data_IF_971604254143
#
_entry.id   IF_971604254143
#
_cell.length_a   1.000
_cell.length_b   1.000
_cell.length_c   1.000
_cell.angle_alpha   90.00
_cell.angle_beta   90.00
_cell.angle_gamma   90.00
#
_symmetry.space_group_name_H-M   'P 1'
#
loop_
_entity.id
_entity.type
_entity.pdbx_description
1 polymer ?
#
# COMPACT_ATOMS: atom_id res chain seq x y z
N UNK A 1 -41.51 -52.90 24.68
CA UNK A 1 -40.88 -53.12 24.09
C UNK A 1 -40.78 -52.15 22.53
N UNK A 2 -39.55 -51.24 22.22
CA UNK A 2 -39.67 -51.13 21.13
C UNK A 2 -39.84 -49.10 21.20
N UNK A 3 -39.31 -48.56 21.75
CA UNK A 3 -38.61 -47.53 20.45
C UNK A 3 -38.92 -46.67 19.21
N UNK A 4 -39.23 -46.05 19.26
CA UNK A 4 -38.35 -44.60 18.89
C UNK A 4 -39.69 -43.36 18.84
N UNK A 5 -38.48 -42.38 19.91
CA UNK A 5 -38.74 -40.83 19.92
C UNK A 5 -37.94 -40.46 19.25
N UNK A 6 -38.66 -39.40 17.98
CA UNK A 6 -37.79 -37.76 18.06
C UNK A 6 -38.81 -37.48 16.23
N UNK A 7 -39.24 -36.00 17.16
CA UNK A 7 -40.05 -35.06 16.70
C UNK A 7 -39.79 -34.42 15.49
N UNK A 8 -40.87 -34.77 14.55
CA UNK A 8 -40.62 -33.76 13.04
C UNK A 8 -40.32 -32.22 14.04
N UNK A 9 -39.29 -31.54 13.97
CA UNK A 9 -38.85 -30.57 13.70
C UNK A 9 -37.44 -29.85 12.36
N UNK A 10 -37.89 -29.23 11.68
CA UNK A 10 -37.13 -28.37 11.15
C UNK A 10 -36.18 -29.10 10.14
N UNK A 11 -36.13 -29.31 8.87
CA UNK A 11 -34.88 -29.13 7.29
C UNK A 11 -34.17 -27.78 7.79
N UNK A 12 -33.32 -27.68 8.60
CA UNK A 12 -31.95 -26.67 8.95
C UNK A 12 -31.04 -26.89 9.35
N UNK A 13 -30.39 -28.24 9.39
CA UNK A 13 -29.51 -28.86 9.81
C UNK A 13 -28.20 -29.53 9.04
N UNK A 14 -28.27 -28.85 8.21
CA UNK A 14 -26.40 -29.41 7.63
C UNK A 14 -26.71 -27.95 6.17
N UNK A 15 -24.80 -28.37 6.06
CA UNK A 15 -24.37 -27.36 5.35
C UNK A 15 -24.25 -25.94 5.49
N UNK A 16 -22.97 -25.18 5.28
CA UNK A 16 -21.82 -24.36 5.35
C UNK A 16 -22.41 -23.07 6.46
N UNK A 17 -22.16 -23.02 7.17
CA UNK A 17 -21.71 -21.16 7.74
C UNK A 17 -20.39 -22.01 8.54
N UNK A 18 -19.47 -22.74 7.25
CA UNK A 18 -17.87 -22.15 6.96
C UNK A 18 -17.86 -21.14 6.37
N UNK A 19 -18.31 -19.92 7.13
CA UNK A 19 -17.54 -18.94 6.71
C UNK A 19 -15.94 -18.88 7.01
N UNK A 20 -14.97 -19.03 6.75
CA UNK A 20 -13.77 -18.64 7.07
C UNK A 20 -13.96 -17.26 6.98
N UNK A 21 -14.68 -16.02 8.14
CA UNK A 21 -14.43 -14.82 8.61
C UNK A 21 -13.33 -14.74 7.78
N UNK A 22 -13.28 -14.05 6.57
CA UNK A 22 -12.39 -13.39 5.82
C UNK A 22 -11.85 -12.61 6.63
N UNK A 23 -10.22 -13.49 6.74
CA UNK A 23 -8.80 -12.38 7.75
C UNK A 23 -9.66 -11.33 6.31
N UNK A 24 -10.29 -9.96 6.67
CA UNK A 24 -10.30 -8.58 6.40
C UNK A 24 -8.37 -8.47 6.43
N UNK A 25 -8.21 -8.48 5.12
CA UNK A 25 -6.62 -8.13 4.56
C UNK A 25 -6.17 -6.80 5.40
N UNK A 26 -6.25 -6.79 6.60
CA UNK A 26 -5.71 -5.73 7.36
C UNK A 26 -4.84 -4.56 6.29
N UNK A 27 -5.17 -3.48 5.95
CA UNK A 27 -4.09 -3.08 5.53
C UNK A 27 -3.13 -2.22 6.52
N UNK A 28 -1.88 -3.81 5.86
CA UNK A 28 -1.14 -3.61 7.29
C UNK A 28 -0.50 -2.19 7.38
N UNK A 29 -0.71 -1.41 8.34
CA UNK A 29 0.47 -0.17 8.55
C UNK A 29 1.87 -0.25 7.71
N UNK A 30 2.00 0.52 6.83
CA UNK A 30 3.66 0.64 6.50
C UNK A 30 4.46 1.20 7.53
N UNK A 31 5.54 0.75 7.61
CA UNK A 31 6.35 1.49 9.11
C UNK A 31 7.53 2.52 8.12
N UNK A 32 7.03 3.13 7.56
CA UNK A 32 7.71 4.86 7.17
C UNK A 32 6.74 5.88 8.22
N UNK A 33 7.21 6.15 9.60
CA UNK A 33 6.68 6.50 10.59
C UNK A 33 7.22 7.74 10.45
N UNK A 34 8.28 7.93 9.93
CA UNK A 34 8.74 9.60 9.41
C UNK A 34 7.93 10.14 8.37
N UNK A 35 7.76 9.66 7.71
CA UNK A 35 7.33 9.48 6.16
C UNK A 35 7.89 10.45 5.07
N UNK A 36 8.91 9.44 5.10
CA UNK A 36 10.39 10.05 4.28
C UNK A 36 10.24 9.36 3.08
N UNK A 37 9.48 8.31 2.83
CA UNK A 37 9.44 7.62 1.45
C UNK A 37 9.88 6.32 1.84
N UNK A 38 10.95 6.08 2.85
CA UNK A 38 11.44 4.66 2.76
C UNK A 38 11.49 4.12 4.03
N UNK A 39 11.56 2.87 4.64
CA UNK A 39 10.98 2.13 6.15
C UNK A 39 12.49 2.40 6.13
N UNK A 40 13.45 3.27 6.86
CA UNK A 40 14.92 2.68 7.48
C UNK A 40 15.35 3.21 9.31
N UNK A 41 16.43 3.70 9.35
CA UNK A 41 16.92 3.82 10.95
C UNK A 41 16.51 4.74 11.30
N UNK A 42 16.33 5.89 10.72
CA UNK A 42 14.72 6.94 11.65
C UNK A 42 13.57 6.25 12.00
N UNK A 43 12.53 5.39 11.05
CA UNK A 43 11.46 4.80 11.42
C UNK A 43 12.02 3.64 12.99
N UNK A 44 12.88 2.64 12.59
CA UNK A 44 13.19 1.97 13.78
C UNK A 44 13.22 2.67 15.30
N UNK A 45 14.02 4.10 15.43
CA UNK A 45 14.31 5.14 16.21
C UNK A 45 13.00 5.03 16.99
N UNK A 46 11.93 6.09 16.05
CA UNK A 46 10.47 6.32 16.53
C UNK A 46 9.97 4.83 17.40
N UNK A 47 9.87 3.81 16.22
CA UNK A 47 9.47 2.02 17.12
C UNK A 47 9.67 2.01 18.31
N UNK A 48 11.22 1.95 18.23
CA UNK A 48 11.56 1.63 19.61
C UNK A 48 11.00 2.62 20.92
N UNK A 49 10.85 3.47 20.61
CA UNK A 49 10.32 5.02 21.33
C UNK A 49 8.69 4.31 22.22
N UNK A 50 8.25 3.71 21.36
CA UNK A 50 6.98 2.85 22.03
C UNK A 50 6.70 1.42 22.25
N UNK A 51 8.23 0.85 22.13
CA UNK A 51 8.12 -0.80 22.24
C UNK A 51 7.77 -0.77 24.02
N UNK A 52 6.82 -2.32 24.02
CA UNK A 52 6.19 -2.74 25.05
C UNK A 52 4.77 -1.62 25.59
N UNK A 53 4.33 -0.53 25.02
CA UNK A 53 3.40 -0.06 25.35
C UNK A 53 2.50 -0.80 24.57
N UNK A 54 0.96 -0.93 25.25
CA UNK A 54 -0.22 -1.59 25.31
C UNK A 54 -1.25 -0.56 25.18
N UNK A 55 -2.52 -1.07 24.36
CA UNK A 55 -3.98 0.37 24.25
C UNK A 55 -4.05 0.15 25.76
N UNK A 56 -4.22 1.63 25.69
CA UNK A 56 -5.22 2.16 27.12
C UNK A 56 -3.33 2.93 28.06
N UNK A 57 -2.54 2.49 27.50
CA UNK A 57 -1.09 3.11 28.17
C UNK A 57 -1.07 4.35 26.86
N UNK A 58 -0.77 5.44 27.61
CA UNK A 58 -0.66 6.94 27.35
C UNK A 58 0.70 7.23 26.62
N UNK A 59 1.38 6.06 25.91
CA UNK A 59 2.66 6.08 25.08
C UNK A 59 2.06 5.38 24.40
N UNK A 60 1.18 4.55 24.02
CA UNK A 60 0.89 3.89 23.02
C UNK A 60 0.03 4.48 22.07
N UNK A 61 0.16 3.76 20.93
CA UNK A 61 0.09 4.68 19.46
C UNK A 61 -0.33 3.82 18.41
N UNK A 62 -1.55 3.39 18.08
CA UNK A 62 -2.08 2.68 16.81
C UNK A 62 -1.16 1.98 16.01
N UNK A 63 -0.61 3.34 15.25
CA UNK A 63 0.40 3.22 14.21
C UNK A 63 1.85 2.47 14.22
N UNK A 64 2.18 2.08 15.64
CA UNK A 64 2.86 1.42 15.62
C UNK A 64 2.72 -0.12 16.37
N UNK A 65 1.38 -0.25 16.17
CA UNK A 65 0.96 -1.87 16.11
C UNK A 65 0.79 -2.05 14.74
N UNK A 66 1.69 -3.02 14.18
CA UNK A 66 1.39 -3.61 13.11
C UNK A 66 0.83 -4.72 12.66
N UNK A 67 1.28 -5.62 13.45
CA UNK A 67 -0.10 -6.73 13.32
C UNK A 67 -1.75 -6.67 14.24
N UNK A 68 -2.19 -5.16 14.73
CA UNK A 68 -3.19 -4.61 15.47
C UNK A 68 -3.48 -5.52 16.77
N UNK A 69 -3.25 -6.34 17.45
CA UNK A 69 -3.07 -7.51 18.62
C UNK A 69 -3.44 -6.50 19.88
N UNK A 70 -2.78 -5.09 19.81
CA UNK A 70 -3.46 -4.03 21.26
C UNK A 70 -1.92 -4.30 21.70
N UNK A 71 -0.97 -4.51 21.58
CA UNK A 71 0.52 -4.27 22.21
C UNK A 71 2.17 -3.66 21.32
N UNK A 72 2.56 -3.16 21.31
CA UNK A 72 3.62 -2.50 20.35
C UNK A 72 4.51 -3.89 20.86
N UNK A 73 4.85 -4.52 20.75
CA UNK A 73 6.26 -5.67 21.36
C UNK A 73 7.26 -6.63 19.81
N UNK A 74 7.62 -8.03 20.06
CA UNK A 74 8.49 -8.23 18.83
C UNK A 74 7.88 -8.85 17.90
N UNK A 75 6.55 -9.24 17.86
CA UNK A 75 5.51 -9.33 16.34
C UNK A 75 5.06 -8.56 15.97
N UNK A 76 5.50 -7.41 16.13
CA UNK A 76 5.62 -5.94 15.39
C UNK A 76 6.71 -5.75 14.68
N UNK A 77 7.61 -6.06 15.89
CA UNK A 77 9.36 -5.82 14.94
C UNK A 77 9.83 -6.86 13.85
N UNK A 78 9.04 -7.84 13.62
CA UNK A 78 9.40 -9.14 12.73
C UNK A 78 8.68 -8.53 11.56
N UNK A 79 6.89 -7.50 11.50
CA UNK A 79 6.76 -7.24 10.74
C UNK A 79 7.32 -6.07 10.02
N UNK A 80 7.97 -4.92 10.81
CA UNK A 80 8.84 -3.67 10.77
C UNK A 80 10.19 -4.24 10.05
N UNK A 81 10.93 -5.32 10.62
CA UNK A 81 12.01 -5.64 9.53
C UNK A 81 11.71 -6.21 8.12
N UNK A 82 10.63 -6.90 8.57
CA UNK A 82 10.09 -7.61 6.48
C UNK A 82 9.76 -6.46 5.46
N UNK A 83 9.84 -5.19 6.14
CA UNK A 83 9.76 -4.14 5.55
C UNK A 83 10.82 -2.82 5.40
N UNK A 84 11.98 -3.42 6.11
CA UNK A 84 13.13 -2.54 6.32
C UNK A 84 13.91 -2.39 5.13
N UNK A 85 14.53 -1.27 4.53
CA UNK A 85 14.85 -0.74 3.77
C UNK A 85 13.93 -0.69 2.14
N UNK A 86 12.23 -0.81 2.28
CA UNK A 86 11.59 -0.23 0.93
C UNK A 86 11.39 0.89 1.16
N UNK A 87 11.07 1.52 -0.55
CA UNK A 87 10.55 2.06 -0.57
C UNK A 87 9.14 2.54 -0.42
N UNK A 88 8.31 3.30 0.08
CA UNK A 88 6.99 3.84 0.11
C UNK A 88 6.54 4.62 -0.70
N UNK A 89 5.81 4.60 -1.30
CA UNK A 89 5.49 5.52 -2.86
C UNK A 89 4.06 6.40 -1.93
N UNK A 90 4.85 8.00 -1.78
CA UNK A 90 3.87 8.72 -1.12
C UNK A 90 2.99 9.07 -1.82
N UNK A 91 1.72 9.68 -1.43
CA UNK A 91 0.66 10.08 -2.27
C UNK A 91 0.88 11.67 -2.76
N UNK A 92 2.36 12.14 -2.76
CA UNK A 92 2.96 12.91 -3.65
C UNK A 92 3.46 12.25 -5.16
N UNK A 93 4.13 10.96 -4.78
CA UNK A 93 4.53 10.25 -5.30
C UNK A 93 3.71 9.68 -6.24
N UNK A 94 2.76 9.55 -6.08
CA UNK A 94 1.39 8.83 -6.58
C UNK A 94 0.89 10.19 -7.41
N UNK A 95 0.55 11.05 -6.78
CA UNK A 95 -0.29 12.26 -7.25
C UNK A 95 0.46 12.87 -8.45
N UNK A 96 1.73 13.04 -8.19
CA UNK A 96 2.71 13.45 -9.33
C UNK A 96 3.49 12.19 -10.41
N UNK A 97 3.18 10.40 -10.19
CA UNK A 97 3.72 9.83 -11.03
C UNK A 97 2.61 9.47 -11.96
N UNK A 98 1.22 9.78 -11.47
CA UNK A 98 0.05 9.44 -12.35
C UNK A 98 0.36 9.46 -13.98
N UNK A 99 1.33 10.91 -14.29
CA UNK A 99 1.44 10.36 -15.89
C UNK A 99 2.94 10.38 -15.88
N UNK A 100 3.94 10.04 -14.64
CA UNK A 100 5.21 9.36 -15.04
C UNK A 100 5.88 8.31 -15.13
N UNK A 101 5.06 7.26 -15.44
CA UNK A 101 5.07 6.06 -15.74
C UNK A 101 4.42 6.00 -17.79
N UNK A 102 5.29 7.07 -18.22
CA UNK A 102 5.15 7.12 -20.13
C UNK A 102 5.74 6.18 -20.84
N UNK A 103 5.22 5.63 -21.78
CA UNK A 103 5.02 4.43 -22.62
C UNK A 103 6.43 5.04 -23.79
N UNK A 104 8.13 4.34 -23.29
CA UNK A 104 9.23 4.72 -24.30
C UNK A 104 8.86 3.95 -25.75
N UNK A 105 9.84 5.30 -26.01
CA UNK A 105 9.44 4.48 -27.70
C UNK A 105 8.90 3.90 -28.43
N UNK A 106 9.37 2.28 -27.51
CA UNK A 106 9.17 0.78 -28.40
C UNK A 106 7.65 0.33 -27.98
N UNK A 107 7.05 1.20 -26.73
CA UNK A 107 5.36 1.17 -26.07
C UNK A 107 5.41 0.03 -25.17
N UNK A 108 6.80 0.09 -24.09
CA UNK A 108 7.02 -0.32 -22.81
C UNK A 108 6.89 0.51 -21.83
N UNK A 109 6.85 0.17 -20.60
CA UNK A 109 6.35 0.68 -19.63
C UNK A 109 7.92 1.14 -19.06
N UNK A 110 8.26 2.64 -18.69
CA UNK A 110 9.75 2.67 -18.77
C UNK A 110 9.33 3.91 -17.45
N UNK A 111 11.05 3.76 -16.50
CA UNK A 111 11.32 5.35 -15.44
C UNK A 111 11.27 5.97 -16.74
N UNK A 112 11.27 7.58 -16.10
CA UNK A 112 11.49 8.98 -16.15
C UNK A 112 13.14 8.43 -16.87
N UNK A 113 14.15 8.12 -16.41
CA UNK A 113 15.11 8.56 -16.77
C UNK A 113 15.54 7.64 -18.50
N UNK A 114 15.08 6.19 -18.73
CA UNK A 114 14.65 5.42 -19.87
C UNK A 114 13.83 6.18 -20.99
N UNK A 115 12.60 6.55 -20.58
CA UNK A 115 11.29 7.60 -21.48
C UNK A 115 12.32 8.34 -22.01
N UNK A 116 13.08 9.28 -21.47
CA UNK A 116 13.61 11.00 -21.84
C UNK A 116 14.56 10.57 -22.85
N UNK A 117 15.49 9.34 -22.50
CA UNK A 117 16.58 8.77 -23.49
C UNK A 117 16.16 8.38 -25.12
N UNK A 118 15.31 7.67 -24.48
CA UNK A 118 14.62 7.18 -26.06
C UNK A 118 14.10 7.95 -26.71
N UNK A 119 13.28 9.23 -25.88
CA UNK A 119 12.44 10.25 -26.91
C UNK A 119 12.96 11.17 -27.29
N UNK A 120 14.71 11.44 -26.42
CA UNK A 120 15.75 12.20 -27.36
C UNK A 120 16.32 11.83 -28.18
N UNK A 121 16.60 10.06 -28.22
CA UNK A 121 17.17 9.16 -29.30
C UNK A 121 16.10 9.15 -30.68
N UNK A 122 15.04 9.54 -30.36
CA UNK A 122 13.83 9.14 -31.32
C UNK A 122 13.70 10.70 -31.82
N UNK A 123 14.04 11.76 -31.80
CA UNK A 123 14.52 12.78 -32.60
C UNK A 123 13.52 13.62 -31.80
N UNK A 124 12.08 13.40 -30.78
CA UNK A 124 10.92 14.22 -30.55
C UNK A 124 11.88 15.32 -30.11
N UNK A 125 11.42 16.41 -30.16
CA UNK A 125 12.06 17.60 -29.63
C UNK A 125 11.00 18.18 -28.02
N UNK A 126 11.87 18.58 -26.93
CA UNK A 126 11.06 18.70 -25.86
C UNK A 126 9.44 19.89 -25.34
N UNK A 127 8.45 18.77 -25.45
CA UNK A 127 7.24 19.15 -25.06
C UNK A 127 6.82 18.24 -24.06
N UNK A 128 7.06 18.17 -22.68
CA UNK A 128 6.46 17.44 -21.78
C UNK A 128 5.17 17.75 -21.38
N UNK A 129 3.91 18.37 -22.53
CA UNK A 129 2.82 18.28 -22.46
C UNK A 129 2.19 17.76 -23.57
N UNK A 130 1.37 16.79 -22.95
CA UNK A 130 1.04 16.21 -24.34
C UNK A 130 0.02 16.87 -25.10
N UNK A 131 -0.26 16.84 -26.58
CA UNK A 131 -1.05 17.40 -27.24
C UNK A 131 -2.14 18.28 -27.03
N UNK A 132 -3.00 17.27 -26.49
CA UNK A 132 -4.43 16.96 -26.33
C UNK A 132 -4.75 17.96 -24.90
N UNK A 133 -3.52 18.95 -24.34
CA UNK A 133 -4.22 19.62 -23.18
C UNK A 133 -3.84 21.09 -23.55
N UNK A 134 -3.37 21.32 -24.79
CA UNK A 134 -3.10 22.71 -25.97
C UNK A 134 -3.73 22.66 -26.99
N UNK A 135 -5.11 22.14 -27.07
CA UNK A 135 -6.63 22.75 -27.93
C UNK A 135 -7.28 23.85 -27.81
N UNK A 136 -7.27 24.43 -27.01
CA UNK A 136 -7.70 26.06 -26.57
C UNK A 136 -6.26 27.07 -26.99
N UNK A 137 -6.36 27.35 -28.11
CA UNK A 137 -5.82 28.86 -28.38
C UNK A 137 -4.56 29.72 -28.19
N UNK A 138 -3.65 29.19 -28.75
CA UNK A 138 -3.04 30.01 -29.39
C UNK A 138 -1.33 29.59 -30.28
N UNK A 139 -1.61 29.65 -31.48
CA UNK A 139 -0.82 29.76 -32.65
C UNK A 139 0.56 29.98 -31.57
N UNK A 140 1.83 29.26 -31.97
CA UNK A 140 3.24 29.85 -31.31
C UNK A 140 4.19 29.58 -32.64
N UNK A 141 4.19 30.11 -33.70
CA UNK A 141 4.98 30.05 -35.08
C UNK A 141 6.83 29.26 -34.34
N UNK A 142 7.20 28.49 -35.16
CA UNK A 142 8.79 28.21 -35.63
C UNK A 142 9.80 28.93 -34.30
#
# INVERSE_FOLDING_TARGET
MKRLCIALTAIASCLWVWLPMAHTSQVRPVPDFDQNGVVDFPDFLLFVGKFGSKQGDETYEDRFDLDGNGTIDFSDFLSFVNDFGKKVPRIVDMMIDLPIRAINASGDWGTNEVVVRDWERAGRSRSLISPWIISSGSKVCM
#
